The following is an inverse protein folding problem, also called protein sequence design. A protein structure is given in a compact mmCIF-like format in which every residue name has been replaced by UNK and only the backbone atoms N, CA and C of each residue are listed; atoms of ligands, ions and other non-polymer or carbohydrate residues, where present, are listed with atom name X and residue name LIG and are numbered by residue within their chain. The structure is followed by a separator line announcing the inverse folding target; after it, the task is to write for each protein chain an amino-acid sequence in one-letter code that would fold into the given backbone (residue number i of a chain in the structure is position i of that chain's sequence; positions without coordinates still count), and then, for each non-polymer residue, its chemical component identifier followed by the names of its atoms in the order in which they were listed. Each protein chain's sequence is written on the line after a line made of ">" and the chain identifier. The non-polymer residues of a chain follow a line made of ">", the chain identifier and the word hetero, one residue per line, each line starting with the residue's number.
data_IF_852284832810
#
_entry.id   IF_852284832810
#
_cell.length_a   1.000
_cell.length_b   1.000
_cell.length_c   1.000
_cell.angle_alpha   90.00
_cell.angle_beta   90.00
_cell.angle_gamma   90.00
#
_symmetry.space_group_name_H-M   'P 1'
#
loop_
_entity.id
_entity.type
_entity.pdbx_description
1 polymer ?
#
# COMPACT_ATOMS: atom_id res chain seq x y z
N UNK A 1 -40.10 -58.59 12.93
CA UNK A 1 -39.04 -58.62 12.78
C UNK A 1 -38.14 -57.95 12.15
N UNK A 2 -36.89 -56.98 12.05
CA UNK A 2 -35.79 -56.51 11.79
C UNK A 2 -36.41 -56.13 10.59
N UNK A 3 -35.77 -55.11 9.23
CA UNK A 3 -34.51 -54.18 9.91
C UNK A 3 -34.53 -52.94 8.79
N UNK A 4 -34.66 -51.71 8.93
CA UNK A 4 -33.24 -50.66 8.46
C UNK A 4 -32.89 -50.08 7.56
N UNK A 5 -33.14 -48.96 7.80
CA UNK A 5 -32.54 -47.86 6.97
C UNK A 5 -32.13 -47.32 6.12
N UNK A 6 -32.51 -46.86 5.26
CA UNK A 6 -31.17 -46.01 4.55
C UNK A 6 -31.49 -44.67 3.66
N UNK A 7 -31.32 -43.75 4.83
CA UNK A 7 -31.47 -42.39 4.20
C UNK A 7 -29.70 -42.06 3.78
N UNK A 8 -30.33 -41.75 2.57
CA UNK A 8 -28.47 -40.90 1.52
C UNK A 8 -29.26 -39.65 0.48
N UNK A 9 -29.25 -38.51 1.40
CA UNK A 9 -28.16 -37.65 1.15
C UNK A 9 -28.21 -36.91 -0.48
N UNK A 10 -28.81 -35.89 -1.17
CA UNK A 10 -28.84 -35.05 -2.41
C UNK A 10 -28.27 -33.87 -1.38
N UNK A 11 -27.11 -34.20 -1.09
CA UNK A 11 -25.78 -33.21 -0.67
C UNK A 11 -26.19 -31.88 -1.92
N UNK A 12 -26.20 -30.72 -1.54
CA UNK A 12 -26.49 -29.56 -2.10
C UNK A 12 -24.37 -29.37 -2.62
N UNK A 13 -24.43 -29.53 -3.91
CA UNK A 13 -23.37 -28.93 -4.37
C UNK A 13 -23.20 -27.53 -4.84
N UNK A 14 -23.55 -26.40 -4.30
CA UNK A 14 -23.36 -25.00 -4.14
C UNK A 14 -21.79 -25.14 -4.23
N UNK A 15 -21.36 -25.39 -5.62
CA UNK A 15 -19.60 -25.00 -6.13
C UNK A 15 -19.78 -23.47 -5.80
N UNK A 16 -19.58 -22.80 -4.82
CA UNK A 16 -19.16 -21.88 -4.59
C UNK A 16 -17.89 -21.25 -5.15
N UNK A 17 -17.64 -21.10 -6.44
CA UNK A 17 -16.60 -20.26 -7.20
C UNK A 17 -16.16 -19.11 -6.25
N UNK A 18 -15.47 -18.84 -5.32
CA UNK A 18 -14.89 -18.20 -4.36
C UNK A 18 -13.41 -17.83 -5.73
N UNK A 19 -13.80 -17.09 -6.34
CA UNK A 19 -13.35 -16.23 -7.00
C UNK A 19 -12.74 -14.88 -6.06
N UNK A 20 -11.46 -15.96 -5.66
CA UNK A 20 -10.26 -14.54 -4.70
C UNK A 20 -10.27 -13.52 -5.62
N UNK A 21 -10.92 -12.19 -5.64
CA UNK A 21 -10.41 -10.87 -5.91
C UNK A 21 -9.74 -10.09 -4.95
N UNK A 22 -8.54 -10.16 -6.35
CA UNK A 22 -7.14 -9.33 -5.38
C UNK A 22 -7.94 -8.04 -5.06
N UNK A 23 -7.45 -7.74 -4.09
CA UNK A 23 -7.91 -6.59 -3.24
C UNK A 23 -8.00 -5.21 -4.02
N UNK A 24 -8.85 -4.41 -4.64
CA UNK A 24 -8.64 -3.09 -5.23
C UNK A 24 -7.74 -2.29 -4.78
N UNK A 25 -6.98 -2.04 -5.75
CA UNK A 25 -5.96 -0.72 -5.32
C UNK A 25 -6.75 0.66 -4.94
N UNK A 26 -5.73 1.25 -4.15
CA UNK A 26 -6.27 2.10 -3.21
C UNK A 26 -5.59 3.61 -3.89
N UNK A 27 -6.24 4.69 -4.60
CA UNK A 27 -5.47 5.47 -5.16
C UNK A 27 -5.29 6.87 -3.87
N UNK A 28 -4.21 7.41 -4.27
CA UNK A 28 -3.35 8.76 -2.79
C UNK A 28 -3.36 9.59 -3.30
N UNK A 29 -3.06 10.77 -3.07
CA UNK A 29 -2.63 12.02 -3.64
C UNK A 29 -1.61 12.21 -2.90
N UNK A 30 -0.13 12.93 -3.06
CA UNK A 30 1.36 12.51 -2.35
C UNK A 30 1.08 14.49 -2.77
N UNK A 31 0.82 14.81 -1.97
CA UNK A 31 1.02 16.41 -2.04
C UNK A 31 1.96 17.42 -1.31
N UNK A 32 2.90 18.13 -2.68
CA UNK A 32 3.99 18.76 -2.02
C UNK A 32 3.12 20.04 -1.46
N UNK A 33 3.18 19.63 -0.14
CA UNK A 33 2.82 21.35 0.70
C UNK A 33 4.02 22.25 1.35
N UNK A 34 5.33 21.94 0.45
CA UNK A 34 6.13 22.89 0.54
C UNK A 34 5.76 24.33 -0.11
N UNK A 35 6.58 25.35 -0.19
CA UNK A 35 6.76 26.51 -0.95
C UNK A 35 7.38 26.36 -2.54
N UNK A 36 8.36 25.52 -2.35
CA UNK A 36 9.18 24.98 -3.18
C UNK A 36 8.79 23.81 -4.07
N UNK A 37 9.50 23.63 -5.39
CA UNK A 37 9.49 22.58 -6.41
C UNK A 37 10.50 21.40 -5.81
N UNK A 38 9.14 20.06 -5.41
CA UNK A 38 10.98 19.14 -4.87
C UNK A 38 11.02 18.15 -5.44
N UNK A 39 11.67 16.89 -5.20
CA UNK A 39 11.99 15.56 -6.23
C UNK A 39 12.00 14.93 -4.85
N UNK A 40 10.82 14.27 -5.05
CA UNK A 40 10.33 13.32 -4.19
C UNK A 40 11.04 11.84 -4.20
N UNK A 41 11.80 10.96 -3.33
CA UNK A 41 11.92 9.44 -3.67
C UNK A 41 11.09 8.85 -2.51
N UNK A 42 10.47 7.80 -3.08
CA UNK A 42 9.11 6.83 -2.36
C UNK A 42 9.52 5.53 -2.20
N UNK A 43 9.76 4.27 -0.85
CA UNK A 43 9.45 3.03 -1.03
C UNK A 43 8.37 2.55 -0.39
N UNK A 44 7.72 1.78 -1.26
CA UNK A 44 6.75 0.86 -1.22
C UNK A 44 7.25 -0.44 -0.90
N UNK A 45 7.03 -0.88 -0.03
CA UNK A 45 6.79 -2.29 0.59
C UNK A 45 5.53 -3.08 1.11
N UNK A 46 5.35 -3.82 0.44
CA UNK A 46 4.05 -4.71 0.55
C UNK A 46 4.57 -6.21 0.87
N UNK A 47 3.50 -6.62 2.20
CA UNK A 47 4.02 -7.56 2.64
C UNK A 47 4.23 -9.10 1.89
N UNK A 48 3.50 -9.27 0.85
CA UNK A 48 3.51 -9.79 -0.36
C UNK A 48 4.20 -9.83 -1.72
N UNK A 49 5.19 -9.23 -1.12
CA UNK A 49 6.38 -8.83 -2.61
C UNK A 49 7.71 -8.86 -2.00
N UNK A 50 8.54 -9.77 -2.03
CA UNK A 50 10.11 -9.86 -1.43
C UNK A 50 10.80 -8.80 -1.71
N UNK A 51 10.43 -8.00 -2.71
CA UNK A 51 11.51 -6.48 -3.06
C UNK A 51 10.81 -5.37 -2.94
N UNK A 52 11.38 -4.34 -2.36
CA UNK A 52 9.93 -2.94 -2.14
C UNK A 52 10.84 -2.17 -3.70
N UNK A 53 9.12 -1.90 -3.95
CA UNK A 53 9.38 -0.68 -5.17
C UNK A 53 10.30 0.57 -4.73
N UNK A 54 10.83 1.22 -5.62
CA UNK A 54 11.40 2.77 -5.16
C UNK A 54 10.89 3.44 -6.63
N UNK A 55 9.67 4.38 -6.69
CA UNK A 55 9.73 5.57 -7.70
C UNK A 55 9.97 6.80 -7.02
N UNK A 56 9.65 8.02 -7.99
CA UNK A 56 10.17 9.09 -7.67
C UNK A 56 9.63 10.40 -8.28
N UNK A 57 9.01 11.39 -7.83
CA UNK A 57 8.32 12.17 -8.04
C UNK A 57 9.03 13.61 -8.13
N UNK A 58 8.91 14.75 -9.54
CA UNK A 58 9.01 16.27 -9.09
C UNK A 58 7.80 16.69 -8.96
N UNK A 59 7.33 17.33 -8.15
CA UNK A 59 6.16 17.99 -7.73
C UNK A 59 6.02 19.59 -7.36
N UNK A 60 5.28 19.79 -8.13
CA UNK A 60 5.19 21.63 -7.89
C UNK A 60 4.81 21.89 -6.33
N UNK A 61 5.17 23.22 -6.21
CA UNK A 61 4.38 23.59 -4.93
C UNK A 61 2.25 23.84 -5.18
N UNK A 62 2.53 22.97 -4.01
CA UNK A 62 0.74 22.90 -4.06
C UNK A 62 0.08 21.55 -4.68
N UNK A 63 0.71 21.27 -5.60
CA UNK A 63 0.98 19.99 -6.57
C UNK A 63 0.40 18.50 -5.67
N UNK A 64 -0.04 17.48 -6.74
CA UNK A 64 -0.37 16.38 -6.05
C UNK A 64 0.12 15.21 -6.94
N UNK A 65 0.98 14.50 -6.35
CA UNK A 65 0.95 12.94 -7.54
C UNK A 65 0.11 11.98 -7.30
N UNK A 66 -0.65 11.53 -7.93
CA UNK A 66 -1.27 10.28 -8.02
C UNK A 66 -0.69 9.10 -7.98
N UNK A 67 -0.77 8.27 -6.73
CA UNK A 67 -0.50 6.76 -7.26
C UNK A 67 -1.64 5.41 -6.74
N UNK A 68 -1.57 4.61 -7.05
CA UNK A 68 -2.38 3.61 -6.85
C UNK A 68 -1.67 2.23 -6.13
N UNK A 69 -1.96 2.35 -4.24
CA UNK A 69 -1.32 0.98 -3.67
C UNK A 69 -2.04 -0.29 -3.15
N UNK A 70 -1.39 -1.50 -3.43
CA UNK A 70 -2.51 -2.06 -2.87
C UNK A 70 -2.54 -1.96 -1.21
N UNK A 71 -3.73 -2.22 -0.57
CA UNK A 71 -4.24 -2.28 0.95
C UNK A 71 -3.02 -3.39 1.75
N UNK A 72 -2.49 -2.83 2.87
CA UNK A 72 -1.31 -3.39 3.24
C UNK A 72 -0.23 -2.80 2.93
N UNK A 73 0.20 -1.65 1.92
CA UNK A 73 1.80 -1.49 1.30
C UNK A 73 1.74 -0.18 2.38
N UNK A 74 3.30 -0.48 3.16
CA UNK A 74 3.72 0.59 3.49
C UNK A 74 4.58 1.85 2.38
N UNK A 75 4.05 2.49 2.70
CA UNK A 75 4.82 3.81 2.21
C UNK A 75 5.45 5.00 2.63
N UNK A 76 6.88 4.98 2.20
CA UNK A 76 7.63 5.65 3.17
C UNK A 76 8.54 6.87 1.84
N UNK A 77 9.10 8.16 2.28
CA UNK A 77 9.51 8.96 1.47
C UNK A 77 10.86 8.78 2.22
N UNK A 78 11.97 8.12 1.29
CA UNK A 78 13.18 7.85 2.06
C UNK A 78 13.82 8.90 0.54
N UNK A 79 15.61 8.81 1.33
CA UNK A 79 17.45 9.26 0.50
C UNK A 79 17.23 8.66 -0.30
N UNK A 80 18.54 9.35 -1.18
CA UNK A 80 19.16 8.45 -1.77
C UNK A 80 20.37 7.70 -1.05
N UNK A 81 20.53 8.01 0.25
CA UNK A 81 21.67 6.69 0.88
C UNK A 81 20.65 5.41 1.36
N UNK A 82 19.15 6.31 1.59
CA UNK A 82 18.35 4.68 2.20
C UNK A 82 17.99 4.17 1.28
N UNK A 83 17.71 4.68 -0.08
CA UNK A 83 17.44 3.25 -1.35
C UNK A 83 19.27 2.71 -1.61
N UNK A 84 20.32 3.34 -1.56
CA UNK A 84 21.09 2.79 -1.58
C UNK A 84 21.80 1.18 -0.26
N UNK A 85 20.52 1.76 0.65
CA UNK A 85 20.99 0.53 1.70
C UNK A 85 20.51 -0.42 1.72
N UNK A 86 18.88 0.35 1.35
CA UNK A 86 17.77 -1.07 1.06
C UNK A 86 18.09 -1.94 -0.74
N UNK A 87 19.13 -1.09 -1.77
CA UNK A 87 19.69 -2.13 -2.15
C UNK A 87 20.70 -3.12 -2.12
N UNK A 88 21.70 -2.76 -0.78
CA UNK A 88 22.36 -3.63 -0.16
C UNK A 88 21.70 -4.77 0.79
N UNK A 89 20.14 -4.70 0.39
CA UNK A 89 19.61 -5.81 1.53
C UNK A 89 19.40 -5.35 3.02
N UNK A 90 19.85 -3.94 3.48
CA UNK A 90 19.55 -3.61 4.32
C UNK A 90 18.52 -3.12 4.83
N UNK A 91 17.63 -2.96 5.82
CA UNK A 91 16.52 -2.20 6.10
C UNK A 91 17.09 -0.73 6.08
N UNK A 92 16.29 0.00 5.65
CA UNK A 92 15.97 1.41 5.58
C UNK A 92 14.59 1.66 6.27
N UNK A 93 15.06 2.59 7.45
CA UNK A 93 13.00 3.02 7.87
C UNK A 93 12.79 4.00 7.10
N UNK A 94 13.00 5.28 5.99
CA UNK A 94 12.68 5.96 5.49
C UNK A 94 11.64 6.92 7.05
N UNK A 95 11.05 7.89 6.07
CA UNK A 95 9.92 8.91 6.80
C UNK A 95 8.90 7.75 6.61
N UNK A 96 7.78 7.37 7.36
CA UNK A 96 6.98 6.28 7.01
C UNK A 96 5.74 7.69 6.90
N UNK A 97 5.10 7.45 5.97
CA UNK A 97 4.07 8.22 4.83
C UNK A 97 2.84 8.05 5.42
N UNK A 98 2.66 6.41 5.92
CA UNK A 98 1.34 5.67 5.41
C UNK A 98 1.83 3.99 5.07
N UNK A 99 0.56 3.70 6.43
CA UNK A 99 0.07 2.44 5.90
C UNK A 99 -1.21 1.95 5.03
N UNK A 100 -1.10 2.01 3.76
CA UNK A 100 -2.88 1.87 3.06
C UNK A 100 -3.22 0.90 3.98
N UNK A 101 -4.75 1.95 3.55
CA UNK A 101 -5.67 0.89 4.18
C UNK A 101 -6.98 0.56 3.15
N UNK A 102 -7.59 0.02 3.00
CA UNK A 102 -8.93 -0.07 1.62
C UNK A 102 -9.66 1.37 1.90
N UNK A 103 -10.07 1.75 3.09
CA UNK A 103 -10.72 2.78 3.03
C UNK A 103 -9.35 4.37 3.12
N UNK A 104 -8.43 4.04 3.00
CA UNK A 104 -8.04 5.43 2.51
C UNK A 104 -8.03 5.96 1.04
N UNK A 105 -8.88 5.36 0.06
CA UNK A 105 -9.17 5.82 -1.57
C UNK A 105 -9.39 7.42 -1.31
N UNK A 106 -8.48 8.28 -2.10
CA UNK A 106 -8.43 9.74 -2.68
C UNK A 106 -8.31 10.10 -1.52
N UNK A 107 -7.35 9.78 -0.59
CA UNK A 107 -6.56 10.31 0.69
C UNK A 107 -5.35 11.04 0.15
N UNK A 108 -5.24 12.27 0.50
CA UNK A 108 -4.21 13.22 0.31
C UNK A 108 -3.41 13.33 1.54
N UNK A 109 -1.85 13.24 1.43
CA UNK A 109 -1.53 12.59 1.66
C UNK A 109 0.03 13.72 2.49
N UNK A 110 0.31 14.96 2.83
CA UNK A 110 1.71 15.77 3.13
C UNK A 110 2.20 15.60 2.81
N UNK A 111 3.29 16.18 1.91
CA UNK A 111 4.72 15.10 1.65
C UNK A 111 6.02 15.81 3.04
N UNK A 112 5.63 17.26 3.08
CA UNK A 112 6.73 17.53 4.61
C UNK A 112 5.48 18.09 5.69
N UNK A 113 6.67 17.14 6.81
CA UNK A 113 6.50 17.36 8.08
C UNK A 113 6.43 18.64 8.35
N UNK A 114 5.23 19.53 8.65
CA UNK A 114 4.92 20.86 9.98
C UNK A 114 6.34 20.47 11.47
N UNK A 115 7.08 20.54 11.21
CA UNK A 115 7.92 20.54 12.89
C UNK A 115 7.39 21.93 13.47
N UNK A 116 6.15 21.71 14.64
CA UNK A 116 5.98 22.90 15.40
C UNK A 116 6.96 23.03 16.36
N UNK A 117 7.77 23.64 16.52
CA UNK A 117 9.07 24.11 17.23
C UNK A 117 8.34 23.78 18.86
N UNK A 118 8.22 23.09 19.75
CA UNK A 118 8.21 22.58 21.26
C UNK A 118 9.06 24.22 21.29
#
# INVERSE_FOLDING_TARGET
>A
MKSLITTTFLGLLLTTKCVAQSPPLVTLNLKNNSVFPRHFKFLERHPSVSYPNVFTAYIMPGQSYTVQLKPGTVLSQVTQREINATMRGQTAPGQLLLVVKANDQGRTVALIERKIRQ
#
